data_IF_247171832773
#
_entry.id   IF_247171832773
#
_cell.length_a   1.000
_cell.length_b   1.000
_cell.length_c   1.000
_cell.angle_alpha   90.00
_cell.angle_beta   90.00
_cell.angle_gamma   90.00
#
_symmetry.space_group_name_H-M   'P 1'
#
loop_
_entity.id
_entity.type
_entity.pdbx_description
1 polymer ?
#
# COMPACT_ATOMS: atom_id res chain seq x y z
N UNK A 1 2.40 -8.58 6.54
CA UNK A 1 3.08 -9.82 6.27
C UNK A 1 3.46 -10.77 6.69
N UNK A 2 3.18 -12.21 5.83
CA UNK A 2 4.06 -13.22 6.82
C UNK A 2 5.32 -13.61 5.77
N UNK A 3 6.58 -13.82 6.61
CA UNK A 3 7.81 -13.90 5.98
C UNK A 3 7.99 -15.54 6.39
N UNK A 4 9.13 -16.25 5.56
CA UNK A 4 9.49 -17.57 5.76
C UNK A 4 10.81 -17.17 6.14
N UNK A 5 11.86 -17.55 7.34
CA UNK A 5 13.05 -17.24 7.56
C UNK A 5 13.92 -18.75 6.96
N UNK A 6 14.96 -18.03 6.40
CA UNK A 6 15.86 -19.50 5.43
C UNK A 6 16.65 -19.74 6.46
N UNK A 7 16.85 -19.44 7.87
CA UNK A 7 17.94 -20.43 8.10
C UNK A 7 16.83 -21.36 9.20
N UNK A 8 15.85 -21.02 9.60
CA UNK A 8 15.27 -21.85 10.77
C UNK A 8 13.94 -22.65 9.75
N UNK A 9 13.55 -22.33 8.86
CA UNK A 9 12.32 -22.80 7.76
C UNK A 9 11.14 -22.33 8.87
N UNK A 10 10.86 -21.32 9.37
CA UNK A 10 9.46 -21.25 9.98
C UNK A 10 9.23 -19.75 9.96
N UNK A 11 7.66 -19.86 9.95
CA UNK A 11 7.08 -18.47 9.55
C UNK A 11 6.87 -17.64 10.61
N UNK A 12 7.20 -16.14 10.59
CA UNK A 12 7.16 -14.94 11.32
C UNK A 12 6.04 -13.85 10.62
N UNK A 13 4.82 -13.43 11.45
CA UNK A 13 4.06 -12.49 10.89
C UNK A 13 4.81 -11.15 11.21
N UNK A 14 4.26 -10.21 10.14
CA UNK A 14 5.33 -8.71 10.69
C UNK A 14 3.98 -7.85 10.25
N UNK A 15 3.24 -7.63 11.52
CA UNK A 15 1.77 -6.55 11.43
C UNK A 15 2.16 -5.76 11.94
N UNK A 16 1.47 -4.47 10.93
CA UNK A 16 1.50 -2.94 11.83
C UNK A 16 3.12 -2.30 11.80
N UNK A 17 4.42 -3.14 11.93
CA UNK A 17 5.73 -2.65 11.51
C UNK A 17 6.18 -3.08 10.36
N UNK A 18 7.17 -2.18 10.68
CA UNK A 18 8.28 -2.22 8.93
C UNK A 18 9.13 -3.35 8.90
N UNK A 19 8.50 -4.74 7.79
CA UNK A 19 9.33 -6.06 7.66
C UNK A 19 11.08 -5.44 7.91
N UNK A 20 11.82 -6.29 8.06
CA UNK A 20 13.35 -6.72 8.11
C UNK A 20 13.30 -6.45 6.52
N UNK A 21 14.43 -6.40 6.13
CA UNK A 21 15.02 -6.78 4.74
C UNK A 21 14.40 -8.22 4.01
N UNK A 22 14.11 -8.54 2.92
CA UNK A 22 13.43 -9.68 2.46
C UNK A 22 13.56 -9.33 1.24
N UNK A 23 13.94 -10.85 0.38
CA UNK A 23 13.57 -11.50 -0.72
C UNK A 23 12.35 -11.82 -0.75
N UNK A 24 11.50 -11.73 -2.06
CA UNK A 24 10.40 -11.67 -2.86
C UNK A 24 10.94 -12.99 -4.08
N UNK A 25 9.75 -13.94 -4.06
CA UNK A 25 10.21 -15.19 -5.04
C UNK A 25 9.33 -14.57 -5.82
N UNK A 26 8.87 -14.47 -7.01
CA UNK A 26 8.43 -14.87 -7.94
C UNK A 26 8.61 -16.28 -9.47
N UNK A 27 7.61 -16.69 -9.10
CA UNK A 27 7.96 -18.06 -10.00
C UNK A 27 6.53 -18.73 -10.42
N UNK A 28 6.58 -19.49 -11.26
CA UNK A 28 5.52 -20.40 -12.10
C UNK A 28 4.96 -21.21 -10.99
N UNK A 29 3.39 -21.06 -10.86
CA UNK A 29 2.85 -21.97 -10.48
C UNK A 29 2.01 -23.08 -10.80
N UNK A 30 2.98 -24.74 -10.12
CA UNK A 30 2.76 -25.30 -11.27
C UNK A 30 1.12 -26.56 -10.47
N UNK A 31 0.54 -26.52 -11.64
CA UNK A 31 -1.20 -26.73 -10.82
C UNK A 31 -1.09 -28.14 -10.24
N UNK A 32 -1.41 -28.11 -8.48
CA UNK A 32 -1.24 -29.32 -7.28
C UNK A 32 0.17 -29.78 -7.10
N UNK A 33 0.79 -29.00 -7.53
CA UNK A 33 2.57 -29.16 -6.73
C UNK A 33 3.42 -28.24 -6.36
N UNK A 34 2.60 -27.27 -5.89
CA UNK A 34 3.14 -25.97 -5.65
C UNK A 34 3.00 -26.34 -3.79
N UNK A 35 4.10 -25.74 -3.18
CA UNK A 35 3.86 -26.16 -1.50
C UNK A 35 2.84 -24.95 -1.02
N UNK A 36 2.22 -25.46 0.02
CA UNK A 36 1.18 -24.56 0.36
C UNK A 36 1.65 -24.14 1.79
N UNK A 37 0.99 -22.87 2.47
CA UNK A 37 1.51 -22.76 3.64
C UNK A 37 1.53 -23.85 5.13
N UNK A 38 0.53 -24.76 5.16
CA UNK A 38 0.99 -25.87 6.05
C UNK A 38 1.59 -26.87 5.38
N UNK A 39 2.06 -27.03 4.36
CA UNK A 39 3.13 -27.96 3.45
C UNK A 39 4.45 -28.02 3.97
N UNK A 40 4.67 -26.48 4.21
CA UNK A 40 5.99 -25.38 4.75
C UNK A 40 6.40 -25.67 6.55
N UNK A 41 5.27 -25.33 6.74
CA UNK A 41 4.85 -25.35 8.40
C UNK A 41 4.78 -26.67 9.35
N UNK A 42 4.40 -28.03 8.28
CA UNK A 42 4.26 -29.48 8.88
C UNK A 42 5.56 -30.06 8.36
N UNK A 43 6.22 -29.27 7.63
CA UNK A 43 7.57 -30.05 6.66
C UNK A 43 7.01 -31.58 6.38
N UNK A 44 5.73 -31.25 5.64
CA UNK A 44 5.19 -32.42 4.87
C UNK A 44 5.57 -31.93 3.22
N UNK A 45 5.30 -33.36 2.69
CA UNK A 45 5.66 -33.34 1.32
C UNK A 45 6.52 -32.88 0.76
N UNK A 46 8.11 -33.10 1.44
CA UNK A 46 9.16 -32.19 0.91
C UNK A 46 9.82 -32.43 -0.67
N UNK A 47 9.61 -33.87 -0.99
CA UNK A 47 9.14 -34.23 -2.24
C UNK A 47 9.05 -33.68 -3.44
N UNK A 48 7.57 -33.01 -3.23
CA UNK A 48 6.92 -32.02 -4.28
C UNK A 48 7.94 -31.00 -4.99
N UNK A 49 7.59 -30.93 -6.63
CA UNK A 49 8.31 -30.00 -7.24
C UNK A 49 8.43 -28.24 -6.59
N UNK A 50 6.97 -28.10 -5.92
CA UNK A 50 6.52 -26.84 -5.37
C UNK A 50 7.49 -26.98 -3.98
N UNK A 51 7.80 -27.44 -2.79
CA UNK A 51 8.80 -27.11 -2.08
C UNK A 51 10.41 -27.30 -2.11
N UNK A 52 10.68 -28.53 -3.16
CA UNK A 52 12.18 -28.27 -3.78
C UNK A 52 12.08 -26.54 -4.42
N UNK A 53 11.27 -25.80 -4.86
CA UNK A 53 11.47 -24.60 -5.58
C UNK A 53 11.52 -23.99 -3.99
N UNK A 54 10.62 -24.07 -2.82
CA UNK A 54 11.41 -23.27 -2.02
C UNK A 54 12.35 -23.31 -0.96
N UNK A 55 12.75 -24.37 -0.82
CA UNK A 55 14.24 -24.96 -0.83
C UNK A 55 15.30 -24.52 -1.84
N UNK A 56 14.78 -24.03 -3.16
CA UNK A 56 15.89 -23.69 -3.90
C UNK A 56 16.31 -21.68 -3.77
N UNK A 57 15.17 -21.49 -3.82
CA UNK A 57 14.80 -19.97 -3.20
C UNK A 57 15.96 -19.88 -1.65
N UNK A 58 15.38 -20.64 -0.91
CA UNK A 58 16.26 -20.10 0.78
C UNK A 58 17.93 -20.72 0.28
N UNK A 59 18.04 -21.80 -0.29
CA UNK A 59 19.78 -22.15 -0.86
C UNK A 59 20.22 -21.01 -1.39
N UNK A 60 19.50 -20.35 -2.58
CA UNK A 60 20.35 -18.93 -3.47
C UNK A 60 20.59 -17.97 -2.53
N UNK A 61 19.26 -17.73 -1.72
CA UNK A 61 19.24 -16.23 -0.25
C UNK A 61 20.80 -17.04 0.53
N UNK A 62 20.78 -18.12 0.90
CA UNK A 62 21.83 -18.40 1.79
C UNK A 62 23.00 -17.78 1.23
N UNK A 63 23.34 -18.35 -0.03
CA UNK A 63 24.68 -18.54 -1.06
C UNK A 63 24.95 -17.40 -1.14
N UNK A 64 23.99 -16.10 -2.09
CA UNK A 64 24.17 -14.95 -3.07
C UNK A 64 23.83 -14.12 -2.34
N UNK A 65 22.89 -14.22 -0.94
CA UNK A 65 22.39 -12.84 -0.36
C UNK A 65 22.75 -13.10 0.94
N UNK A 66 23.46 -13.65 1.86
CA UNK A 66 23.53 -13.91 3.21
C UNK A 66 23.46 -12.96 3.83
N UNK A 67 23.02 -11.68 3.62
CA UNK A 67 22.49 -10.65 4.67
C UNK A 67 20.54 -10.27 4.56
N UNK A 68 20.11 -11.00 3.52
CA UNK A 68 18.93 -11.18 3.60
C UNK A 68 18.33 -12.74 4.29
N UNK A 69 17.66 -12.36 5.69
CA UNK A 69 17.28 -13.39 6.21
C UNK A 69 15.72 -13.72 5.98
N UNK A 70 14.97 -13.39 5.21
CA UNK A 70 13.33 -13.54 5.12
C UNK A 70 13.13 -13.81 3.45
N UNK A 71 12.65 -14.60 3.35
CA UNK A 71 12.17 -14.84 2.45
C UNK A 71 9.91 -14.87 2.06
N UNK A 72 9.66 -14.07 0.80
CA UNK A 72 7.93 -14.12 0.42
C UNK A 72 7.71 -15.04 -0.52
N UNK A 73 7.11 -15.88 -0.52
CA UNK A 73 6.79 -16.59 -1.58
C UNK A 73 4.61 -16.60 -1.59
N UNK A 74 4.49 -16.12 -2.20
CA UNK A 74 2.61 -16.33 -2.35
C UNK A 74 2.36 -17.75 -2.10
N UNK A 75 2.68 -18.76 -2.63
CA UNK A 75 1.67 -20.24 -2.16
C UNK A 75 1.99 -20.54 -1.07
N UNK A 76 3.10 -20.39 0.02
CA UNK A 76 2.96 -20.67 1.20
C UNK A 76 3.25 -19.39 2.37
N UNK A 77 3.32 -18.00 1.99
CA UNK A 77 3.64 -16.79 2.74
C UNK A 77 1.90 -16.79 3.24
N UNK A 78 0.92 -16.96 2.07
CA UNK A 78 -0.55 -16.39 1.73
C UNK A 78 -1.35 -17.67 2.54
N UNK A 79 -1.94 -17.53 3.65
CA UNK A 79 -3.03 -18.51 3.58
C UNK A 79 -4.39 -18.49 2.65
N UNK A 80 -4.10 -19.17 1.54
CA UNK A 80 -4.93 -19.31 0.25
C UNK A 80 -6.39 -19.88 1.07
N UNK A 81 -6.87 -20.61 1.72
CA UNK A 81 -8.29 -20.57 2.31
C UNK A 81 -8.58 -19.74 3.26
N UNK A 82 -7.88 -18.99 3.69
CA UNK A 82 -8.23 -17.53 4.37
C UNK A 82 -8.93 -16.53 3.21
N UNK A 83 -10.08 -16.43 3.15
CA UNK A 83 -10.61 -15.26 1.89
C UNK A 83 -9.74 -13.91 2.48
N UNK A 84 -10.52 -13.76 3.62
CA UNK A 84 -9.35 -12.77 4.54
C UNK A 84 -7.76 -12.24 4.52
N UNK A 85 -7.25 -13.19 4.48
CA UNK A 85 -5.62 -12.91 4.15
C UNK A 85 -5.44 -12.91 2.77
N UNK A 86 -5.92 -13.43 1.97
CA UNK A 86 -6.35 -13.74 0.52
C UNK A 86 -6.32 -12.14 0.04
N UNK A 87 -7.59 -11.61 0.74
CA UNK A 87 -7.68 -10.00 -0.40
C UNK A 87 -7.02 -9.64 0.41
N UNK A 88 -6.59 -9.37 1.55
CA UNK A 88 -5.82 -8.04 1.98
C UNK A 88 -3.99 -8.73 0.83
N UNK A 89 -3.80 -9.69 1.13
CA UNK A 89 -2.50 -9.72 0.13
C UNK A 89 -2.88 -9.69 -1.23
N UNK A 90 -3.78 -9.66 -1.72
CA UNK A 90 -3.81 -9.24 -3.26
C UNK A 90 -3.66 -7.80 -3.33
N UNK A 91 -4.43 -7.00 -2.43
CA UNK A 91 -4.39 -5.19 -2.34
C UNK A 91 -3.64 -4.87 -1.73
N UNK A 92 -2.31 -5.67 -0.95
CA UNK A 92 -0.94 -5.22 -0.69
C UNK A 92 0.20 -5.85 -1.33
N UNK A 93 0.13 -7.06 -2.49
CA UNK A 93 0.86 -7.43 -3.02
C UNK A 93 2.08 -6.31 -3.64
N UNK A 94 1.62 -5.48 -4.50
CA UNK A 94 2.14 -4.92 -5.69
C UNK A 94 3.34 -3.73 -4.48
N UNK A 95 3.25 -3.74 -3.63
CA UNK A 95 3.74 -2.65 -2.37
C UNK A 95 4.72 -3.83 -1.78
N UNK A 96 4.26 -5.05 -1.54
CA UNK A 96 5.36 -5.59 -1.11
C UNK A 96 6.27 -6.14 -1.94
N UNK A 97 6.24 -6.57 -3.44
CA UNK A 97 7.13 -6.46 -4.17
C UNK A 97 7.91 -5.40 -4.53
N UNK A 98 7.44 -3.85 -4.33
CA UNK A 98 7.91 -3.17 -4.47
C UNK A 98 9.07 -2.67 -3.36
N UNK A 99 8.39 -3.19 -1.79
CA UNK A 99 8.95 -3.09 -0.77
C UNK A 99 10.51 -4.17 -0.26
N UNK A 100 10.46 -4.97 -1.10
CA UNK A 100 11.30 -6.17 -1.28
C UNK A 100 13.08 -5.58 -1.38
N UNK A 101 13.89 -6.20 -1.00
CA UNK A 101 15.27 -5.79 -1.08
C UNK A 101 15.49 -7.04 -2.81
N UNK A 102 15.26 -7.14 -3.16
CA UNK A 102 15.40 -8.05 -4.46
C UNK A 102 13.77 -9.22 -4.69
N UNK A 103 13.23 -9.16 -6.09
CA UNK A 103 12.86 -10.13 -6.91
C UNK A 103 13.35 -11.13 -7.50
N UNK A 104 13.09 -12.12 -6.65
CA UNK A 104 14.19 -13.69 -7.61
C UNK A 104 13.03 -13.91 -8.69
N UNK A 105 13.03 -13.55 -9.95
CA UNK A 105 12.05 -14.70 -11.04
C UNK A 105 13.04 -15.79 -11.53
N UNK A 106 12.39 -17.17 -11.06
CA UNK A 106 12.74 -18.38 -11.40
C UNK A 106 11.98 -18.53 -12.49
N UNK A 107 12.79 -18.98 -13.74
CA UNK A 107 12.04 -19.47 -14.85
C UNK A 107 12.77 -20.93 -15.33
N UNK A 108 11.42 -21.75 -14.97
CA UNK A 108 11.76 -23.32 -14.77
C UNK A 108 11.64 -23.80 -16.51
N UNK A 109 11.41 -22.82 -17.46
CA UNK A 109 11.28 -22.92 -18.94
C UNK A 109 13.04 -22.76 -19.27
N UNK A 110 13.78 -21.85 -18.79
CA UNK A 110 15.04 -21.29 -19.53
C UNK A 110 15.94 -22.12 -18.62
N UNK A 111 16.62 -23.07 -19.71
CA UNK A 111 17.82 -24.20 -19.39
C UNK A 111 19.28 -23.95 -19.08
N UNK A 112 19.52 -22.19 -20.43
CA UNK A 112 20.99 -21.66 -19.99
C UNK A 112 20.36 -20.83 -20.50
N UNK A 113 21.99 -19.85 -19.52
CA UNK A 113 21.54 -18.29 -19.73
C UNK A 113 21.90 -17.48 -21.11
N UNK A 114 22.47 -18.06 -22.08
CA UNK A 114 22.77 -17.36 -23.01
C UNK A 114 22.06 -17.73 -24.24
N UNK A 115 20.98 -18.36 -23.91
CA UNK A 115 19.77 -18.52 -24.87
C UNK A 115 18.83 -17.42 -24.90
N UNK A 116 19.02 -16.78 -25.55
CA UNK A 116 18.07 -15.45 -25.71
C UNK A 116 16.81 -15.77 -26.30
N UNK A 117 16.36 -16.94 -27.11
CA UNK A 117 15.50 -17.27 -27.80
C UNK A 117 14.23 -17.45 -26.75
N UNK A 118 14.86 -18.46 -25.56
CA UNK A 118 14.49 -19.07 -24.57
C UNK A 118 13.53 -18.25 -23.33
N UNK A 119 15.03 -17.32 -23.39
CA UNK A 119 14.26 -16.49 -22.34
C UNK A 119 13.23 -15.65 -22.53
N UNK A 120 13.22 -14.81 -24.31
CA UNK A 120 12.32 -13.91 -24.76
C UNK A 120 11.03 -15.04 -24.97
N UNK A 121 10.71 -15.49 -25.04
CA UNK A 121 10.05 -17.34 -24.76
C UNK A 121 8.95 -17.49 -23.55
N UNK A 122 9.97 -17.34 -22.44
CA UNK A 122 9.64 -17.61 -21.36
C UNK A 122 8.20 -17.55 -20.83
N UNK A 123 7.57 -18.29 -20.28
CA UNK A 123 5.61 -18.09 -19.86
C UNK A 123 5.62 -17.51 -18.61
N UNK A 124 7.18 -17.25 -18.27
CA UNK A 124 7.04 -16.44 -17.13
C UNK A 124 6.40 -14.38 -17.66
N UNK A 125 6.64 -14.27 -18.77
CA UNK A 125 6.45 -13.13 -19.58
C UNK A 125 4.64 -12.97 -19.71
N UNK A 126 3.89 -14.57 -20.04
CA UNK A 126 3.17 -14.04 -20.57
C UNK A 126 1.33 -14.45 -19.49
N UNK A 127 1.71 -14.54 -17.91
CA UNK A 127 1.32 -14.78 -16.65
C UNK A 127 0.66 -13.21 -16.47
N UNK A 128 -0.15 -12.79 -15.73
CA UNK A 128 -0.98 -11.82 -15.58
C UNK A 128 -0.21 -11.27 -14.16
N UNK A 129 0.18 -12.13 -13.27
CA UNK A 129 0.46 -11.99 -11.67
C UNK A 129 1.93 -11.10 -11.95
N UNK A 130 2.76 -11.86 -12.81
CA UNK A 130 4.59 -11.66 -12.69
C UNK A 130 4.64 -10.30 -13.97
N UNK A 131 3.29 -9.67 -13.76
CA UNK A 131 3.28 -8.57 -14.41
C UNK A 131 3.49 -7.28 -13.01
N UNK A 132 3.03 -7.38 -12.02
CA UNK A 132 3.29 -6.84 -10.88
C UNK A 132 4.80 -7.15 -10.23
N UNK A 133 5.25 -8.50 -9.92
CA UNK A 133 6.27 -8.88 -10.02
C UNK A 133 7.45 -8.38 -11.10
N UNK A 134 7.42 -7.80 -12.03
CA UNK A 134 8.45 -7.42 -12.96
C UNK A 134 8.26 -5.59 -12.46
N UNK A 135 7.16 -4.72 -12.76
CA UNK A 135 7.37 -3.89 -12.21
C UNK A 135 7.16 -3.09 -11.31
N UNK A 136 7.04 -3.45 -10.24
CA UNK A 136 6.97 -2.95 -8.38
C UNK A 136 8.56 -3.29 -8.13
N UNK A 137 9.33 -3.87 -8.14
CA UNK A 137 10.40 -4.01 -7.22
C UNK A 137 11.25 -3.58 -7.98
N UNK A 138 12.82 -2.91 -7.56
CA UNK A 138 13.50 -2.18 -7.95
C UNK A 138 14.69 -2.68 -8.54
N UNK A 139 15.15 -3.90 -7.99
CA UNK A 139 15.75 -4.87 -8.57
C UNK A 139 14.83 -6.27 -8.68
N UNK A 140 14.79 -6.78 -10.07
CA UNK A 140 14.23 -8.13 -10.30
C UNK A 140 15.87 -9.00 -10.92
N UNK A 141 16.00 -10.35 -10.23
CA UNK A 141 16.98 -10.97 -10.66
C UNK A 141 16.25 -12.25 -11.30
N UNK A 142 16.53 -12.46 -12.83
CA UNK A 142 16.30 -13.56 -13.51
C UNK A 142 17.40 -14.76 -13.60
N UNK A 143 16.50 -15.65 -12.72
CA UNK A 143 17.24 -16.90 -12.67
C UNK A 143 16.89 -18.20 -13.72
N UNK A 144 17.99 -19.18 -14.11
CA UNK A 144 17.60 -20.30 -14.92
C UNK A 144 16.51 -20.89 -14.56
N UNK A 145 16.29 -22.49 -14.93
CA UNK A 145 15.71 -23.95 -14.02
C UNK A 145 16.98 -24.41 -13.13
N UNK A 146 18.34 -24.15 -13.64
CA UNK A 146 19.19 -24.48 -12.28
C UNK A 146 19.79 -23.65 -11.70
N UNK A 147 19.37 -22.17 -11.59
CA UNK A 147 19.72 -21.59 -10.49
C UNK A 147 20.95 -20.09 -11.05
N UNK A 148 21.19 -20.38 -12.50
CA UNK A 148 22.21 -19.79 -12.83
C UNK A 148 21.92 -18.05 -13.17
N UNK A 149 21.95 -16.78 -12.76
CA UNK A 149 21.89 -15.89 -13.03
C UNK A 149 21.83 -15.87 -14.54
N UNK A 150 20.72 -15.38 -15.47
CA UNK A 150 20.44 -14.79 -16.62
C UNK A 150 20.98 -13.66 -16.77
N UNK A 151 20.40 -12.42 -15.74
CA UNK A 151 20.04 -11.21 -15.68
C UNK A 151 19.65 -10.21 -14.95
N UNK A 152 19.47 -8.94 -15.19
CA UNK A 152 18.23 -8.56 -14.25
C UNK A 152 17.70 -6.85 -14.96
N UNK A 153 16.83 -6.98 -14.28
CA UNK A 153 15.86 -5.96 -14.02
C UNK A 153 16.33 -4.44 -12.95
N UNK A 154 16.91 -3.38 -13.28
CA UNK A 154 16.53 -2.19 -12.63
C UNK A 154 17.88 -1.38 -12.94
N UNK A 155 18.67 -0.86 -12.99
CA UNK A 155 19.52 0.44 -14.32
C UNK A 155 20.53 0.20 -12.97
N UNK A 156 20.46 0.23 -11.37
CA UNK A 156 21.73 -0.07 -10.64
C UNK A 156 22.19 -0.98 -10.33
N UNK A 157 21.89 -1.96 -10.61
CA UNK A 157 21.95 -3.60 -10.21
C UNK A 157 21.64 -3.58 -8.50
N UNK A 158 21.13 -2.62 -7.85
CA UNK A 158 21.48 -2.96 -6.04
C UNK A 158 19.98 -3.05 -5.92
N UNK A 159 19.45 -3.86 -4.47
CA UNK A 159 18.33 -3.77 -4.07
C UNK A 159 18.40 -2.57 -2.74
N UNK A 160 17.65 -2.34 -2.06
CA UNK A 160 17.07 -0.62 -1.35
C UNK A 160 18.64 -0.73 -0.14
N UNK A 161 19.29 -1.72 0.12
CA UNK A 161 20.08 -1.88 0.89
C UNK A 161 21.51 -1.23 0.31
N UNK A 162 21.22 -1.20 -0.32
CA UNK A 162 22.62 -0.71 -1.71
C UNK A 162 23.33 -1.81 -1.45
N UNK A 163 23.20 -2.99 -1.02
CA UNK A 163 24.59 -4.03 -0.48
C UNK A 163 24.84 -4.93 -1.79
N UNK A 164 25.64 -4.77 -2.67
CA UNK A 164 25.76 -5.74 -4.11
C UNK A 164 25.23 -7.70 -3.91
N UNK A 165 25.10 -7.53 -4.91
CA UNK A 165 24.57 -8.84 -5.53
C UNK A 165 25.21 -9.19 -7.02
N UNK A 166 25.15 -10.40 -6.71
CA UNK A 166 25.45 -10.74 -8.63
C UNK A 166 24.27 -10.89 -9.20
N UNK A 167 24.15 -9.77 -10.17
CA UNK A 167 23.11 -9.83 -10.65
C UNK A 167 23.19 -10.15 -12.52
N UNK A 168 24.06 -10.23 -12.89
CA UNK A 168 24.53 -10.84 -14.42
C UNK A 168 24.19 -9.23 -15.17
N UNK A 169 24.17 -9.32 -16.75
CA UNK A 169 23.84 -8.48 -17.62
C UNK A 169 22.32 -7.18 -17.33
N UNK A 170 22.60 -6.09 -17.63
CA UNK A 170 20.87 -5.65 -17.29
C UNK A 170 20.09 -6.09 -18.23
N UNK A 171 18.92 -6.08 -18.30
CA UNK A 171 17.93 -6.71 -19.70
C UNK A 171 17.08 -6.00 -19.42
N UNK A 172 16.98 -4.40 -19.16
CA UNK A 172 15.74 -3.85 -19.37
C UNK A 172 15.43 -3.97 -20.88
N UNK A 173 16.45 -3.18 -21.67
CA UNK A 173 16.04 -3.12 -23.25
C UNK A 173 15.18 -4.34 -23.85
N UNK A 174 15.59 -5.47 -23.37
CA UNK A 174 15.06 -6.87 -23.74
C UNK A 174 14.26 -7.25 -23.26
N UNK A 175 13.88 -6.89 -21.93
CA UNK A 175 12.49 -7.50 -21.82
C UNK A 175 11.28 -5.48 -21.96
N UNK A 176 11.60 -4.51 -22.50
CA UNK A 176 11.18 -3.79 -22.83
C UNK A 176 10.16 -4.44 -24.41
N UNK A 177 11.52 -4.78 -24.74
CA UNK A 177 10.72 -5.38 -26.32
C UNK A 177 9.99 -6.72 -26.56
N UNK A 178 9.82 -7.54 -25.09
CA UNK A 178 9.18 -8.53 -25.19
C UNK A 178 7.90 -8.05 -24.67
N UNK A 179 7.67 -7.44 -23.41
CA UNK A 179 6.80 -6.36 -22.77
C UNK A 179 5.95 -5.84 -23.35
N UNK A 180 6.60 -4.61 -24.33
CA UNK A 180 6.38 -3.58 -24.87
C UNK A 180 5.88 -2.28 -23.62
N UNK A 181 6.18 -2.67 -22.82
CA UNK A 181 6.49 -1.47 -21.64
C UNK A 181 7.93 -0.81 -21.76
N UNK A 182 7.90 0.75 -21.88
CA UNK A 182 8.88 1.22 -21.66
C UNK A 182 9.87 1.03 -20.59
N UNK A 183 11.29 1.61 -20.94
CA UNK A 183 12.52 1.08 -20.30
C UNK A 183 12.25 1.99 -18.80
N UNK A 184 12.02 3.07 -19.21
CA UNK A 184 12.09 3.85 -17.67
C UNK A 184 10.78 3.66 -16.81
N UNK A 185 9.45 3.45 -17.32
CA UNK A 185 8.98 2.33 -16.21
C UNK A 185 9.64 1.29 -15.69
N UNK A 186 10.18 0.34 -16.97
CA UNK A 186 11.02 -0.73 -15.80
C UNK A 186 12.02 -0.52 -15.28
N UNK A 187 12.63 0.93 -15.59
CA UNK A 187 13.83 1.05 -14.50
C UNK A 187 13.02 1.76 -13.21
N UNK A 188 12.35 2.79 -13.16
CA UNK A 188 11.48 2.80 -11.97
C UNK A 188 9.85 2.91 -12.44
N UNK A 189 9.27 2.19 -11.92
CA UNK A 189 8.00 1.97 -12.15
C UNK A 189 7.05 3.67 -11.89
N UNK A 190 7.52 4.61 -11.25
CA UNK A 190 7.13 5.71 -10.25
C UNK A 190 6.95 6.96 -11.89
N UNK A 191 8.10 6.38 -12.85
CA UNK A 191 7.61 6.91 -14.31
C UNK A 191 6.60 6.72 -14.74
N UNK A 192 5.73 5.98 -14.54
CA UNK A 192 4.53 5.63 -14.91
C UNK A 192 3.40 6.44 -15.02
N UNK A 193 3.94 7.61 -13.56
CA UNK A 193 2.62 8.02 -13.06
C UNK A 193 1.42 9.17 -14.33
N UNK A 194 2.47 9.65 -15.39
CA UNK A 194 1.44 10.54 -16.26
C UNK A 194 1.20 9.76 -17.12
N UNK A 195 1.58 8.38 -17.57
CA UNK A 195 0.74 6.99 -17.88
C UNK A 195 -0.70 6.80 -17.77
N UNK A 196 -1.55 7.31 -19.01
CA UNK A 196 -2.57 6.85 -19.15
C UNK A 196 -3.52 5.41 -18.51
N UNK A 197 -4.15 5.49 -17.88
CA UNK A 197 -4.61 4.22 -17.31
C UNK A 197 -5.12 2.84 -18.41
N UNK A 198 -5.09 3.53 -19.72
CA UNK A 198 -5.39 2.58 -20.73
C UNK A 198 -4.40 2.08 -21.08
N UNK A 199 -2.63 2.41 -21.29
CA UNK A 199 -1.50 2.06 -21.22
C UNK A 199 -1.24 1.40 -20.39
N UNK A 200 -1.39 1.07 -19.43
CA UNK A 200 -1.13 0.53 -17.83
C UNK A 200 -2.03 -0.27 -17.93
N UNK A 201 -3.23 -0.62 -18.60
CA UNK A 201 -3.68 -1.60 -18.71
C UNK A 201 -3.46 -2.60 -19.60
N UNK A 202 -2.87 -1.66 -20.90
CA UNK A 202 -2.53 -2.37 -22.41
C UNK A 202 -0.97 -3.50 -21.80
N UNK A 203 -0.50 -3.16 -20.81
CA UNK A 203 1.03 -4.15 -20.36
C UNK A 203 -0.16 -5.59 -20.10
N UNK A 204 -1.19 -5.78 -19.60
CA UNK A 204 -1.93 -7.19 -19.87
C UNK A 204 -1.67 -7.89 -21.13
N UNK A 205 -1.76 -6.84 -22.07
CA UNK A 205 -1.96 -7.85 -23.57
C UNK A 205 -1.10 -9.14 -23.76
N UNK A 206 -1.61 -10.12 -24.01
CA UNK A 206 -1.16 -11.24 -24.23
C UNK A 206 -0.34 -12.10 -23.18
N UNK A 207 -1.00 -11.52 -21.71
CA UNK A 207 -0.87 -12.22 -20.92
C UNK A 207 -2.59 -12.89 -20.45
N UNK A 208 -2.02 -14.07 -19.81
CA UNK A 208 -2.82 -14.82 -19.19
C UNK A 208 -3.10 -15.33 -17.53
N UNK A 209 -4.42 -16.18 -17.08
CA UNK A 209 -4.21 -16.06 -15.56
C UNK A 209 -5.50 -17.51 -15.61
N UNK A 210 -5.08 -17.76 -14.62
CA UNK A 210 -5.82 -19.64 -14.01
C UNK A 210 -7.57 -19.06 -13.82
N UNK A 211 -7.24 -17.90 -13.09
CA UNK A 211 -8.83 -17.45 -12.54
C UNK A 211 -9.06 -16.08 -13.99
N UNK A 212 -9.85 -16.05 -13.98
CA UNK A 212 -10.26 -15.01 -14.90
C UNK A 212 -10.84 -13.35 -14.45
N UNK A 213 -10.73 -13.92 -12.97
CA UNK A 213 -11.15 -12.29 -12.21
C UNK A 213 -9.83 -12.12 -12.39
N UNK A 214 -8.68 -13.09 -12.11
CA UNK A 214 -6.64 -12.22 -11.74
C UNK A 214 -7.02 -11.37 -12.91
N UNK A 215 -7.23 -11.59 -13.92
CA UNK A 215 -7.21 -10.16 -15.08
C UNK A 215 -7.47 -8.72 -14.67
N UNK A 216 -8.02 -8.39 -13.39
CA UNK A 216 -7.98 -7.33 -12.93
C UNK A 216 -7.38 -7.28 -11.87
N UNK A 217 -7.15 -8.49 -10.96
CA UNK A 217 -6.95 -8.45 -9.65
C UNK A 217 -5.24 -8.26 -9.77
N UNK A 218 -4.53 -8.37 -10.81
CA UNK A 218 -3.22 -7.94 -11.37
C UNK A 218 -2.73 -6.94 -11.55
N UNK A 219 -4.01 -5.92 -11.97
CA UNK A 219 -3.45 -4.18 -11.66
C UNK A 219 -4.15 -3.86 -10.84
N UNK A 220 -4.50 -3.87 -9.83
CA UNK A 220 -4.66 -3.32 -8.60
C UNK A 220 -4.28 -2.51 -7.90
N UNK A 221 -2.39 -2.99 -8.29
CA UNK A 221 -1.13 -1.86 -7.85
C UNK A 221 -0.60 -1.39 -8.77
N UNK A 222 -0.98 -1.43 -9.62
CA UNK A 222 -0.59 -0.67 -10.89
C UNK A 222 -1.49 0.38 -11.23
N UNK A 223 -2.83 0.26 -11.25
CA UNK A 223 -3.65 1.24 -10.84
C UNK A 223 -3.95 2.09 -9.93
N UNK A 224 -2.86 1.56 -8.76
CA UNK A 224 -3.03 2.11 -7.06
C UNK A 224 -4.91 2.28 -7.00
N UNK A 225 -5.46 1.05 -6.89
CA UNK A 225 -7.12 1.12 -6.54
C UNK A 225 -7.18 -0.29 -5.76
N UNK A 226 -8.15 -0.38 -4.50
CA UNK A 226 -8.18 -1.26 -3.87
C UNK A 226 -9.93 -1.95 -4.35
N UNK A 227 -10.08 -2.91 -4.06
CA UNK A 227 -11.11 -3.87 -4.01
C UNK A 227 -11.21 -5.13 -3.20
N UNK A 228 -12.31 -5.31 -3.25
CA UNK A 228 -12.91 -6.83 -2.34
C UNK A 228 -12.59 -7.88 -3.23
N UNK A 229 -12.05 -8.71 -2.99
CA UNK A 229 -11.42 -9.63 -3.77
C UNK A 229 -12.60 -10.81 -3.55
N UNK A 230 -13.27 -11.42 -4.80
CA UNK A 230 -14.44 -12.26 -5.00
C UNK A 230 -14.01 -13.48 -5.91
N UNK A 231 -14.02 -14.29 -5.82
CA UNK A 231 -13.76 -15.48 -6.80
C UNK A 231 -15.06 -16.12 -7.23
N UNK A 232 -15.27 -16.26 -8.52
CA UNK A 232 -16.87 -16.83 -8.66
C UNK A 232 -17.64 -15.41 -9.36
N UNK A 233 -17.46 -14.26 -9.32
CA UNK A 233 -18.40 -13.02 -9.70
C UNK A 233 -17.59 -13.31 -11.59
N UNK A 234 -17.05 -13.70 -11.82
CA UNK A 234 -16.80 -13.94 -13.27
C UNK A 234 -15.74 -12.64 -14.09
N UNK A 235 -15.32 -13.23 -15.08
CA UNK A 235 -14.17 -12.02 -15.37
C UNK A 235 -14.61 -10.57 -15.68
N UNK A 236 -15.74 -10.79 -16.38
CA UNK A 236 -16.67 -9.74 -16.89
C UNK A 236 -16.86 -8.51 -15.63
N UNK A 237 -17.54 -9.25 -14.56
CA UNK A 237 -18.17 -8.64 -13.41
C UNK A 237 -17.01 -7.85 -13.12
N UNK A 238 -15.73 -8.32 -12.83
CA UNK A 238 -14.70 -7.67 -11.81
C UNK A 238 -14.13 -6.85 -12.60
N UNK A 239 -14.01 -7.22 -14.09
CA UNK A 239 -13.77 -5.82 -14.84
C UNK A 239 -14.41 -4.91 -14.48
N UNK A 240 -15.56 -4.99 -15.10
CA UNK A 240 -16.63 -3.90 -14.73
C UNK A 240 -16.00 -3.21 -13.56
N UNK A 241 -16.20 -3.51 -12.55
CA UNK A 241 -15.84 -2.91 -10.85
C UNK A 241 -14.42 -2.53 -10.82
N UNK A 242 -13.59 -2.86 -11.31
CA UNK A 242 -11.92 -2.46 -11.76
C UNK A 242 -12.08 -0.89 -12.89
N UNK A 243 -13.12 -1.31 -13.44
CA UNK A 243 -13.14 0.04 -14.39
C UNK A 243 -13.61 1.06 -13.21
N UNK A 244 -14.65 0.81 -12.96
CA UNK A 244 -15.77 2.08 -11.95
C UNK A 244 -14.70 2.21 -10.73
N UNK A 245 -13.95 1.44 -10.45
CA UNK A 245 -12.55 2.10 -9.15
C UNK A 245 -12.11 3.12 -9.63
N UNK A 246 -11.11 2.91 -10.96
CA UNK A 246 -10.38 3.67 -11.99
C UNK A 246 -11.01 4.83 -12.24
N UNK A 247 -12.11 5.04 -12.70
CA UNK A 247 -12.89 6.24 -13.35
C UNK A 247 -13.45 6.98 -12.03
N UNK A 248 -13.74 6.38 -10.67
CA UNK A 248 -13.79 7.17 -9.38
C UNK A 248 -12.26 7.79 -8.88
N UNK A 249 -11.43 7.25 -8.66
CA UNK A 249 -9.98 7.70 -9.16
C UNK A 249 -10.05 9.01 -9.75
N UNK A 250 -9.83 8.09 -11.31
CA UNK A 250 -9.84 9.38 -12.37
C UNK A 250 -10.74 10.75 -11.98
N UNK A 251 -12.11 10.65 -11.32
CA UNK A 251 -12.69 11.83 -11.23
C UNK A 251 -12.27 12.18 -10.27
N UNK A 252 -11.78 11.99 -9.17
CA UNK A 252 -10.78 12.54 -7.86
C UNK A 252 -9.65 12.81 -7.94
N UNK A 253 -8.43 12.47 -9.13
CA UNK A 253 -7.67 13.55 -9.90
C UNK A 253 -7.96 14.67 -11.19
N UNK A 254 -9.01 14.79 -11.77
CA UNK A 254 -9.33 15.76 -12.90
C UNK A 254 -10.17 16.85 -11.98
N UNK A 255 -9.31 17.43 -12.09
CA UNK A 255 -8.79 19.16 -11.35
C UNK A 255 -10.32 19.59 -10.51
N UNK A 256 -10.68 19.48 -9.57
CA UNK A 256 -10.96 20.70 -9.10
C UNK A 256 -10.30 21.05 -8.23
N UNK A 257 -10.26 22.00 -6.75
CA UNK A 257 -9.60 22.62 -5.80
C UNK A 257 -8.60 21.60 -4.61
N UNK A 258 -9.01 20.30 -4.42
CA UNK A 258 -8.65 19.14 -3.90
C UNK A 258 -7.21 18.69 -3.89
N UNK A 259 -7.02 19.12 -5.09
CA UNK A 259 -5.03 18.50 -5.59
C UNK A 259 -4.44 19.78 -4.72
N UNK A 260 -4.57 21.32 -4.55
CA UNK A 260 -4.26 22.23 -3.54
C UNK A 260 -3.50 21.48 -2.49
N UNK A 261 -4.47 20.87 -1.93
CA UNK A 261 -4.47 20.32 -0.38
C UNK A 261 -4.43 19.19 -0.15
N UNK A 262 -3.89 18.46 -0.62
CA UNK A 262 -4.08 17.11 -0.65
C UNK A 262 -2.43 16.38 -0.23
N UNK A 263 -3.13 15.86 0.81
CA UNK A 263 -2.19 15.19 1.89
C UNK A 263 -1.84 13.93 1.48
N UNK A 264 -0.55 12.91 1.45
CA UNK A 264 -0.48 11.54 1.35
C UNK A 264 -0.78 11.06 2.65
N UNK A 265 -2.03 9.99 2.64
CA UNK A 265 -2.66 9.46 3.66
C UNK A 265 -1.43 8.57 4.36
N UNK A 266 -1.24 8.76 6.25
CA UNK A 266 -0.57 8.59 6.82
C UNK A 266 -0.89 6.96 7.70
N UNK A 267 -0.64 6.13 7.86
CA UNK A 267 -0.81 4.98 8.66
C UNK A 267 -1.02 5.14 10.62
N UNK A 268 0.85 5.94 10.03
CA UNK A 268 1.75 6.20 11.44
C UNK A 268 0.14 6.85 12.43
N UNK A 269 0.21 6.11 13.56
CA UNK A 269 -0.71 6.54 14.85
C UNK A 269 -1.96 5.77 14.79
N UNK A 270 -2.57 5.64 13.70
CA UNK A 270 -3.78 4.58 13.52
C UNK A 270 -3.72 3.36 14.06
N UNK A 271 -4.32 2.91 14.80
CA UNK A 271 -4.53 1.47 15.29
C UNK A 271 -5.29 0.90 14.36
N UNK A 272 -4.97 -0.31 14.27
CA UNK A 272 -4.51 -1.39 13.48
C UNK A 272 -5.13 -2.74 13.98
N UNK A 273 -6.29 -3.72 13.56
CA UNK A 273 -7.01 -4.68 14.13
C UNK A 273 -7.29 -6.02 13.31
N UNK A 274 -5.75 -7.06 13.35
CA UNK A 274 -6.47 -8.71 12.86
C UNK A 274 -7.96 -9.19 12.79
N UNK A 275 -8.74 -8.17 13.43
CA UNK A 275 -10.22 -8.43 13.31
C UNK A 275 -11.40 -7.66 13.85
N UNK A 276 -11.15 -7.09 12.71
CA UNK A 276 -12.15 -5.96 12.35
C UNK A 276 -13.73 -6.58 12.48
N UNK A 277 -14.54 -6.64 13.08
CA UNK A 277 -16.00 -6.93 13.23
C UNK A 277 -16.60 -5.99 11.99
N UNK A 278 -16.84 -5.53 11.17
CA UNK A 278 -18.05 -4.50 10.28
C UNK A 278 -19.05 -4.64 11.01
N UNK A 279 -19.37 -2.78 11.64
CA UNK A 279 -20.57 -1.97 11.63
C UNK A 279 -21.06 -1.63 10.86
N UNK A 280 -21.72 -2.69 9.94
CA UNK A 280 -22.18 -1.89 8.35
C UNK A 280 -23.08 -0.70 8.58
N UNK A 281 -24.34 -0.72 9.59
CA UNK A 281 -25.00 0.20 10.01
C UNK A 281 -24.35 2.02 10.52
N UNK A 282 -23.56 1.39 11.17
CA UNK A 282 -22.80 2.50 11.67
C UNK A 282 -21.61 3.07 10.78
N UNK A 283 -20.92 2.29 9.70
CA UNK A 283 -19.99 2.48 9.03
C UNK A 283 -21.24 3.52 7.46
N UNK A 284 -22.23 3.33 7.36
CA UNK A 284 -23.18 3.51 6.64
C UNK A 284 -23.57 4.71 7.16
N UNK A 285 -24.13 5.21 8.66
CA UNK A 285 -24.65 6.41 8.97
C UNK A 285 -23.23 7.43 9.13
N UNK A 286 -21.88 6.88 9.11
CA UNK A 286 -20.44 7.77 8.70
C UNK A 286 -20.69 8.58 7.59
N UNK A 287 -20.94 7.27 6.65
CA UNK A 287 -20.20 7.32 5.23
C UNK A 287 -21.83 8.64 4.68
N UNK A 288 -23.30 8.16 5.24
CA UNK A 288 -23.97 9.35 4.44
C UNK A 288 -24.09 10.58 5.37
N UNK A 289 -23.79 10.56 6.76
CA UNK A 289 -23.45 11.79 7.56
C UNK A 289 -22.12 12.90 6.36
N UNK A 290 -20.82 12.12 6.04
CA UNK A 290 -19.49 12.90 6.01
C UNK A 290 -20.22 13.00 4.13
N UNK A 291 -20.15 12.04 3.40
CA UNK A 291 -20.85 12.14 1.85
C UNK A 291 -22.18 13.22 1.43
N UNK A 292 -23.08 13.86 2.18
CA UNK A 292 -24.16 14.50 1.90
C UNK A 292 -23.82 15.60 1.31
N UNK A 293 -23.69 15.94 0.10
CA UNK A 293 -23.18 16.89 -0.58
C UNK A 293 -23.90 18.96 -0.69
N UNK A 294 -25.03 18.23 0.02
CA UNK A 294 -25.43 19.89 0.69
C UNK A 294 -24.65 20.77 1.08
N UNK A 295 -24.82 22.03 0.26
CA UNK A 295 -23.72 23.22 0.76
C UNK A 295 -23.44 23.58 1.77
N UNK A 296 -22.85 23.02 2.84
CA UNK A 296 -22.79 22.82 4.26
C UNK A 296 -21.63 24.33 4.26
N UNK A 297 -22.40 25.28 4.99
CA UNK A 297 -21.25 26.32 5.18
C UNK A 297 -20.73 26.70 5.98
N UNK A 298 -20.43 25.47 6.53
CA UNK A 298 -20.31 25.14 8.48
C UNK A 298 -19.36 23.89 8.42
N UNK A 299 -18.07 23.76 9.18
CA UNK A 299 -17.57 22.24 9.68
C UNK A 299 -18.35 21.08 9.97
N UNK A 300 -18.13 20.14 9.82
CA UNK A 300 -19.20 19.24 10.18
C UNK A 300 -18.31 18.48 11.40
N UNK A 301 -19.32 18.04 11.89
CA UNK A 301 -18.70 16.90 13.71
C UNK A 301 -19.70 15.99 13.63
N UNK A 302 -18.62 14.59 14.02
CA UNK A 302 -19.46 13.58 14.14
C UNK A 302 -19.18 13.02 15.51
N UNK A 303 -19.51 12.88 16.28
CA UNK A 303 -19.19 12.17 17.56
C UNK A 303 -19.38 10.70 17.78
N UNK A 304 -18.55 9.96 17.62
CA UNK A 304 -18.59 8.25 17.95
C UNK A 304 -17.92 8.31 19.74
N UNK A 305 -19.37 7.91 20.22
CA UNK A 305 -19.41 7.72 21.90
C UNK A 305 -20.03 6.51 22.11
N UNK A 306 -19.54 5.91 23.58
CA UNK A 306 -19.88 4.43 23.81
C UNK A 306 -18.94 4.13 24.76
N UNK A 307 -19.05 3.05 25.62
CA UNK A 307 -18.07 2.13 26.23
C UNK A 307 -16.91 2.15 26.28
N UNK A 308 -16.32 1.77 26.76
CA UNK A 308 -14.54 1.87 26.70
C UNK A 308 -14.52 0.04 25.88
N UNK A 309 -13.15 -0.16 25.22
CA UNK A 309 -13.45 -1.44 24.21
C UNK A 309 -14.28 -1.56 23.27
N UNK A 310 -15.65 -1.04 23.14
CA UNK A 310 -16.78 -0.71 22.41
C UNK A 310 -15.98 -0.97 20.71
N UNK A 311 -15.22 -1.04 20.93
CA UNK A 311 -14.23 -0.56 18.99
C UNK A 311 -14.81 0.29 18.38
N UNK A 312 -14.98 2.03 18.94
CA UNK A 312 -15.09 3.34 18.68
C UNK A 312 -14.19 3.22 17.89
N UNK A 313 -12.80 3.35 18.06
CA UNK A 313 -11.44 3.81 17.42
C UNK A 313 -11.16 2.67 16.45
N UNK A 314 -11.74 1.71 16.03
CA UNK A 314 -11.89 0.38 15.37
C UNK A 314 -12.47 0.93 13.82
N UNK A 315 -13.76 1.52 14.55
CA UNK A 315 -14.70 1.76 13.58
C UNK A 315 -13.92 3.35 12.35
N UNK A 316 -13.33 4.63 13.62
CA UNK A 316 -13.33 5.45 12.73
C UNK A 316 -11.90 5.25 12.17
N UNK A 317 -10.88 4.37 12.73
CA UNK A 317 -9.53 4.02 11.84
C UNK A 317 -10.31 3.62 10.18
N UNK A 318 -10.77 2.23 10.52
CA UNK A 318 -11.51 1.60 9.47
C UNK A 318 -12.20 2.70 8.32
N UNK A 319 -12.94 3.40 8.73
CA UNK A 319 -13.25 4.78 7.88
C UNK A 319 -12.40 5.17 7.24
N UNK A 320 -11.90 6.14 8.15
CA UNK A 320 -10.53 6.70 7.28
C UNK A 320 -9.77 6.01 6.57
N UNK A 321 -9.38 4.70 6.76
CA UNK A 321 -8.91 4.13 5.39
C UNK A 321 -9.82 3.46 4.29
N UNK A 322 -10.93 3.15 4.35
CA UNK A 322 -11.91 2.62 3.40
C UNK A 322 -12.17 3.95 2.67
N UNK A 323 -12.37 5.38 2.96
CA UNK A 323 -12.82 6.58 2.49
C UNK A 323 -11.46 7.84 2.49
N UNK A 324 -10.37 7.85 2.32
CA UNK A 324 -9.28 8.09 2.35
C UNK A 324 -9.31 8.95 1.66
N UNK A 325 -9.81 8.40 0.38
CA UNK A 325 -9.97 8.79 -1.16
C UNK A 325 -10.73 9.95 -1.08
N UNK A 326 -11.58 9.85 -0.50
CA UNK A 326 -12.84 11.05 -1.06
C UNK A 326 -12.37 12.16 -0.28
N UNK A 327 -10.98 12.44 0.92
CA UNK A 327 -10.85 13.79 1.08
C UNK A 327 -9.57 13.98 0.81
N UNK A 328 -8.87 15.32 0.49
CA UNK A 328 -8.36 15.92 0.47
C UNK A 328 -6.92 15.27 1.11
N UNK A 329 -7.17 15.82 2.46
CA UNK A 329 -6.42 14.98 3.39
C UNK A 329 -6.90 14.57 4.94
N UNK A 330 -5.93 13.25 5.19
CA UNK A 330 -6.53 12.45 6.41
C UNK A 330 -5.71 12.71 7.26
N UNK A 331 -5.93 13.43 8.36
CA UNK A 331 -5.47 13.12 9.76
C UNK A 331 -5.75 12.73 11.19
N UNK A 332 -5.11 11.78 12.22
CA UNK A 332 -5.21 11.26 13.12
C UNK A 332 -4.38 11.77 14.73
N UNK A 333 -5.44 12.48 15.01
CA UNK A 333 -4.85 12.90 16.16
C UNK A 333 -5.58 12.48 17.91
N UNK A 334 -3.99 12.29 18.70
CA UNK A 334 -4.78 11.58 19.68
C UNK A 334 -4.60 12.77 21.26
N UNK A 335 -6.06 12.13 21.03
CA UNK A 335 -7.00 13.45 22.17
C UNK A 335 -6.87 13.42 24.07
N UNK A 336 -5.86 12.33 24.28
CA UNK A 336 -5.70 11.73 25.35
C UNK A 336 -5.14 12.37 26.47
N UNK A 337 -4.43 14.02 25.99
CA UNK A 337 -4.26 14.92 26.73
C UNK A 337 -4.12 16.42 25.87
N UNK A 338 -4.11 17.50 26.55
CA UNK A 338 -3.49 18.64 25.85
C UNK A 338 -2.10 18.29 24.91
N UNK A 339 -1.33 18.14 25.74
CA UNK A 339 0.14 17.77 25.30
C UNK A 339 0.41 16.54 24.12
N UNK A 340 -0.62 15.35 23.93
CA UNK A 340 -0.76 14.68 23.51
C UNK A 340 -1.06 15.47 21.92
N UNK A 341 -2.20 15.78 22.08
CA UNK A 341 -3.34 16.50 20.82
C UNK A 341 -1.98 17.51 20.26
N UNK A 342 -1.56 18.23 21.01
CA UNK A 342 -0.30 19.14 20.66
C UNK A 342 0.77 18.48 19.93
N UNK A 343 1.17 17.62 20.17
CA UNK A 343 2.68 16.59 19.44
C UNK A 343 1.83 16.24 18.23
N UNK A 344 0.85 15.47 18.71
CA UNK A 344 0.17 14.86 17.00
C UNK A 344 -0.10 15.60 15.89
N UNK A 345 -0.58 16.91 16.48
CA UNK A 345 -0.79 17.93 15.30
C UNK A 345 0.80 18.65 14.53
N UNK A 346 1.63 18.82 15.51
CA UNK A 346 2.81 19.31 15.59
C UNK A 346 3.36 18.03 14.20
N UNK A 347 3.31 16.89 14.27
CA UNK A 347 3.53 15.48 13.53
C UNK A 347 3.01 15.99 12.33
N UNK A 348 1.25 16.16 12.54
CA UNK A 348 0.29 16.55 11.24
C UNK A 348 0.99 17.36 10.22
N UNK A 349 1.55 18.58 11.18
CA UNK A 349 1.80 19.99 9.96
C UNK A 349 2.77 19.85 9.15
N UNK A 350 3.57 19.01 9.76
CA UNK A 350 5.40 18.24 8.90
C UNK A 350 4.97 17.70 7.24
N UNK A 351 3.55 17.52 7.58
CA UNK A 351 3.05 16.55 6.32
C UNK A 351 2.39 18.13 5.12
N UNK A 352 2.43 19.28 5.60
CA UNK A 352 1.35 19.66 5.13
C UNK A 352 2.18 19.92 3.73
N UNK A 353 1.66 20.93 2.39
CA UNK A 353 2.36 20.71 1.20
C UNK A 353 3.43 22.66 1.58
N UNK A 354 4.31 22.59 0.89
CA UNK A 354 4.93 23.92 1.03
C UNK A 354 3.84 24.50 0.11
N UNK A 355 2.93 25.36 0.33
CA UNK A 355 2.55 26.07 -0.95
C UNK A 355 3.37 27.41 -1.66
N UNK A 356 4.00 26.94 -3.09
CA UNK A 356 4.98 28.06 -3.70
C UNK A 356 4.08 29.65 -3.75
N UNK A 357 2.59 29.61 -3.38
CA UNK A 357 1.84 30.78 -4.73
C UNK A 357 1.14 31.36 -3.33
N UNK A 358 0.77 31.76 -2.60
CA UNK A 358 -0.45 32.59 -1.70
C UNK A 358 0.90 32.96 -0.04
N UNK A 359 1.42 34.30 0.02
CA UNK A 359 1.51 34.88 1.08
C UNK A 359 0.95 34.79 1.56
N UNK A 360 1.23 34.26 2.98
CA UNK A 360 0.59 34.17 4.47
C UNK A 360 0.35 33.20 5.65
N UNK A 361 1.49 32.21 4.72
CA UNK A 361 1.35 30.97 5.75
C UNK A 361 3.13 31.06 5.94
N UNK A 362 3.56 31.57 6.75
CA UNK A 362 5.25 31.71 7.16
C UNK A 362 5.69 30.42 7.66
N UNK A 363 6.98 30.15 6.78
CA UNK A 363 6.57 28.67 6.99
C UNK A 363 7.59 28.64 8.39
N UNK A 364 6.84 27.24 9.11
CA UNK A 364 8.02 28.12 10.51
C UNK A 364 9.42 26.96 9.92
N UNK A 365 10.61 28.05 10.90
CA UNK A 365 12.17 27.87 10.59
C UNK A 365 11.88 26.45 11.55
N UNK A 366 13.48 25.51 11.48
CA UNK A 366 13.70 24.36 12.10
C UNK A 366 13.94 24.61 13.27
N UNK A 367 13.46 25.39 14.04
CA UNK A 367 13.69 25.92 15.60
C UNK A 367 12.07 26.46 15.91
N UNK A 368 11.12 26.62 15.00
CA UNK A 368 9.76 26.89 15.68
C UNK A 368 8.74 26.17 16.69
N UNK A 369 8.30 26.95 17.68
CA UNK A 369 7.84 26.34 18.77
C UNK A 369 6.50 25.00 18.40
N UNK A 370 6.56 24.44 19.37
CA UNK A 370 5.30 23.04 19.12
C UNK A 370 3.87 23.89 18.95
N UNK A 371 3.84 25.43 19.43
CA UNK A 371 2.39 26.20 19.42
C UNK A 371 2.37 26.91 18.23
N UNK A 372 3.14 27.57 17.59
CA UNK A 372 3.30 27.93 16.54
C UNK A 372 2.98 27.00 15.19
N UNK A 373 3.62 25.82 15.34
CA UNK A 373 3.18 24.46 14.48
C UNK A 373 1.91 24.24 14.59
N UNK A 374 1.25 24.16 15.81
CA UNK A 374 -0.08 24.02 15.88
C UNK A 374 -1.07 24.84 15.37
N UNK A 375 -0.53 25.97 15.40
CA UNK A 375 -1.50 27.40 15.02
C UNK A 375 -1.78 27.45 13.28
N UNK A 376 -0.52 27.20 13.15
CA UNK A 376 -0.03 27.14 11.23
C UNK A 376 -0.94 25.93 10.93
N UNK A 377 -0.87 24.51 11.46
CA UNK A 377 -2.16 23.60 11.24
C UNK A 377 -3.48 24.21 10.71
N UNK A 378 -3.92 24.57 12.15
CA UNK A 378 -5.14 24.85 12.04
C UNK A 378 -5.17 25.97 11.23
N UNK A 379 -4.29 27.25 11.21
CA UNK A 379 -4.67 28.00 9.89
C UNK A 379 -4.88 27.28 8.33
N UNK A 380 -3.96 26.75 8.10
CA UNK A 380 -4.17 25.33 6.98
C UNK A 380 -5.39 25.11 6.50
N UNK A 381 -5.86 24.20 7.40
CA UNK A 381 -7.16 23.64 7.68
C UNK A 381 -8.69 24.99 7.22
N UNK A 382 -8.33 26.14 8.40
CA UNK A 382 -9.28 27.21 8.23
C UNK A 382 -9.10 28.11 6.44
N UNK A 383 -7.97 27.39 5.46
CA UNK A 383 -8.13 28.37 4.42
C UNK A 383 -9.82 28.15 3.56
N UNK A 384 -10.24 29.63 3.12
CA UNK A 384 -11.69 29.41 2.87
C UNK A 384 -11.88 28.18 1.30
N UNK A 385 -11.01 27.74 0.68
CA UNK A 385 -10.66 26.74 0.07
C UNK A 385 -10.26 25.38 0.34
N UNK A 386 -9.51 25.21 1.25
CA UNK A 386 -9.97 23.79 2.07
C UNK A 386 -10.54 23.42 2.58
N UNK A 387 -11.63 22.46 2.03
CA UNK A 387 -13.23 22.07 2.22
C UNK A 387 -13.57 20.56 2.71
N UNK A 388 -12.15 19.73 2.39
CA UNK A 388 -12.45 18.49 1.58
C UNK A 388 -11.20 17.67 3.06
N UNK A 389 -10.92 18.04 4.21
CA UNK A 389 -10.28 17.65 4.62
C UNK A 389 -10.87 16.65 5.75
N UNK A 390 -10.97 15.54 6.40
CA UNK A 390 -10.80 14.89 7.54
C UNK A 390 -10.07 14.87 8.69
N UNK A 391 -10.48 15.15 9.77
CA UNK A 391 -9.51 15.12 11.44
C UNK A 391 -10.63 14.26 12.06
N UNK A 392 -9.94 13.28 12.21
CA UNK A 392 -10.15 12.51 13.71
C UNK A 392 -9.67 12.88 15.15
N UNK A 393 -10.05 13.12 16.09
CA UNK A 393 -9.66 13.09 17.39
C UNK A 393 -10.06 11.92 18.52
N UNK A 394 -8.69 11.34 18.47
CA UNK A 394 -9.44 9.77 19.06
C UNK A 394 -8.68 9.88 20.43
N UNK A 395 -9.34 9.13 21.56
CA UNK A 395 -9.08 9.06 22.84
C UNK A 395 -9.51 10.26 23.77
N UNK A 396 -10.78 11.22 23.48
CA UNK A 396 -10.98 11.95 24.05
C UNK A 396 -12.02 11.35 24.98
N UNK A 397 -11.49 11.15 26.69
CA UNK A 397 -12.00 10.39 27.59
C UNK A 397 -11.85 11.55 28.52
N UNK A 398 -12.08 12.77 28.69
CA UNK A 398 -12.12 13.43 29.92
C UNK A 398 -12.89 14.73 29.28
N UNK A 399 -14.27 14.73 29.55
CA UNK A 399 -15.34 15.59 29.63
C UNK A 399 -14.92 17.02 30.04
N UNK A 400 -14.72 17.80 29.49
CA UNK A 400 -14.42 19.18 29.58
C UNK A 400 -16.05 20.34 29.92
N UNK A 401 -16.57 20.26 30.85
CA UNK A 401 -17.30 21.16 31.18
C UNK A 401 -17.01 22.65 32.07
N UNK A 402 -17.51 23.45 31.36
CA UNK A 402 -17.35 25.24 32.17
C UNK A 402 -16.72 24.86 33.65
N UNK A 403 -17.71 23.68 34.38
CA UNK A 403 -16.96 23.44 35.88
C UNK A 403 -16.60 22.66 36.18
N UNK A 404 -15.47 21.87 35.77
CA UNK A 404 -15.17 20.47 35.25
C UNK A 404 -13.90 20.51 36.70
N UNK A 405 -13.80 19.87 37.54
CA UNK A 405 -13.11 19.26 38.52
C UNK A 405 -11.86 18.49 37.95
N UNK A 406 -12.00 17.93 37.16
CA UNK A 406 -10.87 17.29 36.60
C UNK A 406 -9.49 18.41 36.00
N UNK A 407 -8.38 18.35 36.74
CA UNK A 407 -7.27 19.18 36.84
C UNK A 407 -7.00 18.84 34.97
N UNK A 408 -6.93 17.96 34.44
CA UNK A 408 -6.34 17.16 33.35
C UNK A 408 -7.26 17.20 32.17
N UNK A 409 -8.85 17.73 32.49
CA UNK A 409 -9.72 17.85 31.00
C UNK A 409 -9.21 19.32 30.88
N UNK A 410 -9.66 19.08 28.82
CA UNK A 410 -9.09 20.12 28.31
C UNK A 410 -10.37 20.48 27.24
N UNK A 411 -10.68 21.41 26.71
CA UNK A 411 -11.26 21.76 25.51
C UNK A 411 -10.75 21.79 24.43
N UNK A 412 -11.10 20.50 23.74
CA UNK A 412 -10.88 19.73 22.40
C UNK A 412 -11.58 21.02 21.17
N UNK A 413 -12.11 21.81 21.66
CA UNK A 413 -12.73 22.65 20.89
C UNK A 413 -12.09 23.88 20.46
N UNK A 414 -10.74 23.94 21.17
CA UNK A 414 -10.27 24.40 20.74
C UNK A 414 -8.94 24.70 20.18
N UNK A 415 -8.60 23.63 19.87
CA UNK A 415 -7.86 22.54 18.45
C UNK A 415 -8.46 22.64 17.05
N UNK A 416 -9.71 22.39 17.07
CA UNK A 416 -10.64 23.05 15.87
C UNK A 416 -10.31 24.41 14.99
N UNK A 417 -10.22 24.33 13.76
CA UNK A 417 -10.01 25.13 12.96
C UNK A 417 -11.32 26.39 12.79
N UNK A 418 -11.00 27.50 13.38
CA UNK A 418 -11.93 28.58 13.36
C UNK A 418 -12.19 29.23 12.14
N UNK A 419 -13.41 29.30 11.28
CA UNK A 419 -13.36 30.02 9.94
C UNK A 419 -13.70 31.45 9.95
N UNK A 420 -12.23 32.12 9.44
CA UNK A 420 -12.30 33.60 9.19
C UNK A 420 -13.62 33.45 8.46
N UNK A 421 -14.71 34.46 8.78
CA UNK A 421 -15.87 35.11 8.88
C UNK A 421 -15.59 36.49 7.95
N UNK A 422 -14.99 36.36 6.33
CA UNK A 422 -14.82 37.92 6.04
C UNK A 422 -16.05 38.28 6.17
N UNK A 423 -16.01 39.58 6.80
CA UNK A 423 -17.36 40.19 6.89
C UNK A 423 -17.01 40.81 5.44
N UNK A 424 -17.89 40.68 4.36
CA UNK A 424 -18.21 41.33 3.04
C UNK A 424 -18.47 42.80 3.30
N UNK A 425 -17.74 43.57 2.96
CA UNK A 425 -17.81 45.04 3.07
C UNK A 425 -18.49 45.43 1.43
#
# INVERSE_FOLDING_TARGET
MRLLNVDTFTFTDFFGVQPPPYAIASHRWLAGKEAMWEDVQQQKDTGKAGYRKVEGFVSYIKTQIPFVKWLWIDTCCIKQNSDRELSEAINSMFRWYRDAEVCLAYLEDVTTTDDVATFKGSVWFKRGWTLQELLAPGLVVFLSKDWDVIGHKGHSGYGRSRIPVQTGPLLESRIAMITNIPEDVLRDYEASRELDTDKKMNWMTGRETTRGEDLSYCLLGILDVNMNIRYGDGKEKTWARLLQKVSKKGNLTAGTAQDQYRVPFSRRGIPFTDFFVPRDADMQHLTSYFRSTATARQQRVFVVHGMGGSGKTQLCAEFARMYREQFSAVFWLDGSSRDALRQSMFSAALRLPINKGQQSIETPSAGADSAQMSESFLQWLALPDNKDWLLIIDNVDRDWQSQAKDPQAFNYSEFLPKRTTVASS
#
